data_IF_669385600770
#
_entry.id   IF_669385600770
#
_cell.length_a   1.000
_cell.length_b   1.000
_cell.length_c   1.000
_cell.angle_alpha   90.00
_cell.angle_beta   90.00
_cell.angle_gamma   90.00
#
_symmetry.space_group_name_H-M   'P 1'
#
loop_
_entity.id
_entity.type
_entity.pdbx_description
1 polymer ?
#
# COMPACT_ATOMS: atom_id res chain seq x y z
N UNK A 1 0.33 3.64 0.30
CA UNK A 1 1.39 3.61 1.26
C UNK A 1 2.53 4.46 1.15
N UNK A 2 3.51 4.00 -0.58
CA UNK A 2 4.44 4.66 -0.89
C UNK A 2 3.87 6.03 -1.26
N UNK A 3 2.94 6.20 -1.96
CA UNK A 3 2.59 7.82 -1.80
C UNK A 3 2.32 8.69 -0.36
N UNK A 4 1.77 8.48 0.72
CA UNK A 4 2.35 8.83 2.12
C UNK A 4 3.56 9.03 2.21
N UNK A 5 4.42 7.89 1.81
CA UNK A 5 5.89 7.91 2.52
C UNK A 5 6.65 9.11 1.32
N UNK A 6 6.21 9.30 -0.02
CA UNK A 6 6.94 10.52 -0.38
C UNK A 6 8.00 9.68 -1.57
N UNK A 7 7.41 8.06 -1.80
CA UNK A 7 8.67 7.68 -2.72
C UNK A 7 8.02 7.44 -3.93
N UNK A 8 8.58 8.13 -5.13
CA UNK A 8 7.61 8.21 -6.73
C UNK A 8 8.37 6.76 -7.05
N UNK A 9 9.40 6.31 -7.15
CA UNK A 9 9.93 5.48 -7.67
C UNK A 9 8.71 4.11 -6.77
N UNK A 10 8.18 3.47 -6.20
CA UNK A 10 7.92 2.80 -5.31
C UNK A 10 6.41 3.17 -5.71
N UNK A 11 6.11 3.89 -5.93
CA UNK A 11 4.85 4.81 -6.11
C UNK A 11 4.83 3.57 -7.78
N UNK A 12 5.12 4.41 -8.54
CA UNK A 12 5.95 3.60 -9.55
C UNK A 12 5.70 2.39 -10.07
N UNK A 13 6.70 1.57 -9.25
CA UNK A 13 6.89 0.28 -9.63
C UNK A 13 4.91 -0.23 -9.06
N UNK A 14 4.48 0.03 -7.42
CA UNK A 14 3.42 -0.41 -7.37
C UNK A 14 1.96 -0.28 -7.97
N UNK A 15 2.18 0.90 -8.44
CA UNK A 15 1.06 0.96 -9.89
C UNK A 15 0.98 0.36 -10.83
N UNK A 16 2.37 -0.03 -11.75
CA UNK A 16 2.30 -0.88 -12.51
C UNK A 16 2.21 -1.86 -12.80
N UNK A 17 2.61 -2.71 -11.45
CA UNK A 17 2.43 -4.26 -11.19
C UNK A 17 1.02 -4.43 -10.79
N UNK A 18 0.11 -3.37 -10.06
CA UNK A 18 -1.14 -3.40 -9.77
C UNK A 18 -2.14 -3.28 -10.77
N UNK A 19 -1.95 -2.56 -12.14
CA UNK A 19 -2.15 -2.71 -13.26
C UNK A 19 -2.16 -3.83 -14.45
N UNK A 20 -1.05 -4.15 -14.45
CA UNK A 20 -0.33 -4.84 -15.31
C UNK A 20 -0.30 -6.32 -14.83
N UNK A 21 0.11 -6.63 -13.49
CA UNK A 21 0.02 -8.21 -13.00
C UNK A 21 -1.21 -8.26 -12.44
N UNK A 22 -1.50 -7.17 -11.35
CA UNK A 22 -3.04 -7.46 -10.32
C UNK A 22 -4.31 -6.94 -11.01
N UNK A 23 -4.10 -6.65 -12.56
CA UNK A 23 -5.67 -6.69 -13.43
C UNK A 23 -6.68 -5.52 -12.26
N UNK A 24 -5.77 -4.61 -11.60
CA UNK A 24 -6.68 -3.73 -11.76
C UNK A 24 -6.94 -2.38 -12.58
N UNK A 25 -8.06 -1.72 -12.07
CA UNK A 25 -8.45 -0.57 -12.70
C UNK A 25 -7.49 0.92 -12.24
N UNK A 26 -7.20 1.71 -13.28
CA UNK A 26 -6.72 3.08 -12.72
C UNK A 26 -7.81 3.80 -11.01
N UNK A 27 -8.91 3.30 -11.03
CA UNK A 27 -9.81 3.66 -10.04
C UNK A 27 -9.98 3.19 -8.97
N UNK A 28 -9.54 1.73 -9.19
CA UNK A 28 -9.22 0.81 -8.35
C UNK A 28 -7.66 1.01 -7.36
N UNK A 29 -6.93 1.60 -8.29
CA UNK A 29 -5.52 1.41 -7.77
C UNK A 29 -5.22 3.04 -7.18
N UNK A 30 -6.16 4.37 -7.55
CA UNK A 30 -6.70 5.32 -7.31
C UNK A 30 -7.07 5.23 -5.51
N UNK A 31 -8.31 4.49 -6.06
CA UNK A 31 -9.13 3.86 -4.24
C UNK A 31 -7.79 3.07 -2.83
N UNK A 32 -6.95 2.49 -3.73
CA UNK A 32 -5.91 1.76 -2.56
C UNK A 32 -4.78 3.02 -2.23
N UNK A 33 -5.01 4.02 -3.18
CA UNK A 33 -3.55 4.82 -2.99
C UNK A 33 -4.44 6.10 -1.97
N UNK A 34 -5.29 6.55 -1.69
CA UNK A 34 -6.00 7.10 -0.80
C UNK A 34 -6.28 6.02 0.01
N UNK A 35 -6.10 4.92 0.53
CA UNK A 35 -6.16 4.13 1.51
C UNK A 35 -7.71 3.39 1.38
N UNK A 36 -8.30 3.07 0.46
CA UNK A 36 -9.41 2.86 0.32
C UNK A 36 -9.76 1.25 -0.73
N UNK A 37 -11.03 0.90 -0.69
CA UNK A 37 -11.45 0.18 -1.94
C UNK A 37 -12.79 -0.27 -1.73
N UNK A 38 -13.28 -0.38 -3.20
CA UNK A 38 -14.76 -1.13 -3.49
C UNK A 38 -14.53 -2.04 -2.30
N UNK A 39 -14.05 -3.18 -2.91
CA UNK A 39 -14.16 -4.33 -1.61
C UNK A 39 -13.84 -3.59 0.10
N UNK A 40 -14.85 -3.74 0.96
CA UNK A 40 -14.98 -3.56 2.43
C UNK A 40 -13.81 -4.39 3.07
N UNK A 41 -13.44 -5.38 2.29
CA UNK A 41 -12.48 -6.40 3.17
C UNK A 41 -11.50 -5.86 3.43
N UNK A 42 -11.22 -5.14 1.56
CA UNK A 42 -9.64 -4.79 1.34
C UNK A 42 -9.40 -3.16 1.78
N UNK A 43 -10.62 -2.49 1.72
CA UNK A 43 -10.69 -1.30 2.03
C UNK A 43 -10.06 -1.25 3.89
N UNK A 44 -10.86 -2.31 4.77
CA UNK A 44 -10.04 -2.44 5.90
C UNK A 44 -8.77 -2.24 6.12
N UNK A 45 -7.85 -3.21 5.24
CA UNK A 45 -6.69 -3.51 5.03
C UNK A 45 -5.76 -1.87 4.43
N UNK A 46 -6.25 -1.61 3.81
CA UNK A 46 -5.93 -0.16 3.05
C UNK A 46 -5.95 0.60 3.87
N UNK A 47 -7.04 1.10 4.89
CA UNK A 47 -6.87 2.10 5.76
C UNK A 47 -6.17 1.46 7.05
N UNK A 48 -5.95 0.58 7.49
CA UNK A 48 -5.09 -0.71 8.34
C UNK A 48 -3.18 0.12 7.95
N UNK A 49 -3.27 -0.04 6.65
CA UNK A 49 -1.64 0.60 5.97
C UNK A 49 -1.59 1.50 6.34
N UNK A 50 -2.42 2.52 6.27
CA UNK A 50 -2.32 3.96 6.54
C UNK A 50 -1.98 4.42 7.63
N UNK A 51 -2.87 3.67 8.51
CA UNK A 51 -2.74 4.22 9.81
C UNK A 51 -1.35 3.82 10.54
N UNK A 52 -0.74 2.63 10.14
CA UNK A 52 0.82 1.91 11.04
C UNK A 52 1.41 3.23 10.10
N UNK A 53 1.37 4.30 8.83
CA UNK A 53 2.74 5.34 8.26
C UNK A 53 2.41 6.26 9.22
N UNK A 54 0.63 7.01 9.12
CA UNK A 54 0.35 8.29 9.95
C UNK A 54 0.65 8.24 11.66
N UNK A 55 0.47 6.89 12.34
CA UNK A 55 0.62 7.18 13.52
C UNK A 55 2.32 6.71 14.52
N UNK A 56 3.07 6.55 13.34
CA UNK A 56 4.50 6.29 13.49
C UNK A 56 4.59 5.10 14.40
N UNK A 57 3.47 3.83 13.91
CA UNK A 57 3.89 2.31 14.53
C UNK A 57 3.02 2.34 16.10
N UNK A 58 2.24 3.64 15.96
CA UNK A 58 1.46 3.62 17.53
C UNK A 58 0.13 2.82 17.29
N UNK A 59 -0.29 1.85 16.23
CA UNK A 59 -1.61 1.37 15.85
C UNK A 59 -2.80 0.88 17.69
N UNK A 60 -3.56 1.57 17.80
CA UNK A 60 -4.54 1.25 19.21
C UNK A 60 -5.42 -0.24 18.76
N UNK A 61 -5.87 -0.63 20.09
CA UNK A 61 -6.68 -1.71 20.25
C UNK A 61 -8.27 -1.70 19.15
N UNK A 62 -8.73 -0.20 19.20
CA UNK A 62 -9.71 -0.19 18.04
C UNK A 62 -8.87 -0.60 16.26
N UNK A 63 -7.98 0.16 16.01
CA UNK A 63 -7.49 -0.01 14.61
C UNK A 63 -7.16 -1.46 14.63
N UNK A 64 -6.71 -2.43 15.60
CA UNK A 64 -6.62 -4.09 15.23
C UNK A 64 -8.52 -4.63 15.08
N UNK A 65 -9.29 -3.73 15.97
CA UNK A 65 -10.52 -4.94 15.97
C UNK A 65 -11.04 -4.89 15.03
N UNK A 66 -11.15 -3.17 14.21
CA UNK A 66 -11.31 -3.18 12.82
C UNK A 66 -11.16 -4.00 11.59
N UNK A 67 -9.48 -4.37 11.67
CA UNK A 67 -9.11 -5.33 10.72
C UNK A 67 -9.29 -6.91 11.27
N UNK A 68 -9.73 -7.11 12.66
CA UNK A 68 -10.16 -8.03 12.37
C UNK A 68 -11.94 -8.10 12.52
N UNK A 69 -12.60 -7.48 12.39
CA UNK A 69 -13.90 -7.64 11.61
C UNK A 69 -14.51 -7.07 10.40
N UNK A 70 -13.07 -7.37 9.83
CA UNK A 70 -13.55 -7.19 8.25
C UNK A 70 -12.73 -8.50 7.59
N UNK A 71 -12.35 -9.41 8.84
CA UNK A 71 -12.37 -10.95 8.43
C UNK A 71 -11.08 -11.62 8.50
N UNK A 72 -9.98 -11.18 8.87
CA UNK A 72 -8.51 -10.94 8.83
C UNK A 72 -8.11 -11.93 10.20
N UNK A 73 -7.47 -12.72 10.46
CA UNK A 73 -7.08 -13.90 11.00
C UNK A 73 -5.42 -12.33 11.60
N UNK A 74 -5.05 -12.86 13.12
CA UNK A 74 -4.15 -12.20 13.83
C UNK A 74 -2.73 -12.70 13.03
N UNK A 75 -2.84 -13.73 12.16
CA UNK A 75 -1.87 -14.36 11.47
C UNK A 75 -1.81 -13.43 9.68
N UNK A 76 -3.19 -12.70 9.59
CA UNK A 76 -2.88 -12.20 8.71
C UNK A 76 -2.36 -10.78 8.73
N UNK A 77 -3.12 -10.32 9.92
CA UNK A 77 -2.56 -8.91 10.51
C UNK A 77 -1.40 -9.01 10.40
N UNK A 78 -0.47 -10.04 11.00
CA UNK A 78 1.29 -10.23 11.27
C UNK A 78 1.57 -9.43 9.52
N UNK A 79 1.19 -10.65 8.85
CA UNK A 79 1.52 -10.66 7.28
C UNK A 79 1.23 -9.48 6.56
N UNK A 80 0.02 -8.86 7.10
CA UNK A 80 0.16 -7.21 6.21
C UNK A 80 0.95 -6.31 7.19
N UNK A 81 1.34 -6.72 8.24
CA UNK A 81 2.30 -5.50 9.07
C UNK A 81 4.06 -5.90 8.12
N UNK A 82 3.74 -6.48 8.24
CA UNK A 82 5.27 -7.45 7.68
C UNK A 82 5.62 -6.66 6.09
N UNK A 83 4.23 -6.57 5.30
CA UNK A 83 4.20 -6.05 3.62
C UNK A 83 4.61 -4.46 4.00
N UNK A 84 3.72 -3.75 4.96
CA UNK A 84 3.87 -2.54 5.39
C UNK A 84 5.12 -1.51 5.92
N UNK A 85 6.17 -3.16 6.69
CA UNK A 85 7.34 -2.73 7.15
C UNK A 85 8.11 -2.76 5.87
N UNK A 86 7.86 -3.56 4.85
CA UNK A 86 8.93 -4.17 3.48
C UNK A 86 8.74 -2.92 2.83
N UNK A 87 7.54 -2.29 2.64
CA UNK A 87 7.02 -1.51 1.62
C UNK A 87 7.86 0.27 2.09
N UNK A 88 7.90 0.20 3.44
CA UNK A 88 8.77 1.74 4.57
C UNK A 88 9.80 1.27 4.41
N UNK A 89 10.83 -0.16 4.02
CA UNK A 89 12.18 -0.14 4.00
C UNK A 89 12.27 0.45 2.62
N UNK A 90 11.62 -0.27 1.40
CA UNK A 90 12.00 -0.06 -0.29
C UNK A 90 11.99 1.29 -0.11
N UNK A 91 11.34 1.86 0.21
CA UNK A 91 10.55 3.35 0.41
C UNK A 91 12.25 4.51 0.78
N UNK A 92 12.32 4.32 2.32
CA UNK A 92 13.58 4.92 2.37
C UNK A 92 15.02 4.66 1.76
N UNK A 93 15.41 3.50 0.69
CA UNK A 93 16.22 2.86 0.18
C UNK A 93 15.87 3.90 -1.13
N UNK A 94 14.93 3.50 -2.16
CA UNK A 94 14.54 4.48 -2.80
C UNK A 94 15.05 6.14 -2.72
N UNK A 95 14.16 6.36 -1.94
CA UNK A 95 14.71 8.13 -1.58
C UNK A 95 15.86 8.19 -1.52
N UNK A 96 16.85 7.50 -0.32
CA UNK A 96 17.92 7.82 -0.27
C UNK A 96 18.34 7.94 -2.15
N UNK A 97 18.39 6.91 -1.98
CA UNK A 97 19.42 6.26 -3.54
C UNK A 97 19.06 8.00 -4.67
N UNK A 98 17.88 8.27 -4.10
CA UNK A 98 16.99 8.96 -5.43
C UNK A 98 17.21 7.92 -7.02
N UNK A 99 16.35 6.53 -6.74
CA UNK A 99 16.58 5.91 -7.39
C UNK A 99 15.34 6.61 -9.12
N UNK A 100 16.38 6.90 -10.45
CA UNK A 100 15.39 7.17 -11.21
C UNK A 100 14.44 5.90 -11.64
N UNK A 101 13.06 6.38 -11.98
CA UNK A 101 11.81 5.62 -12.35
C UNK A 101 12.16 5.46 -13.98
N UNK A 102 12.64 3.45 -13.96
CA UNK A 102 12.88 2.88 -15.15
C UNK A 102 11.74 2.11 -15.55
N UNK A 103 10.82 1.81 -14.97
CA UNK A 103 9.65 1.44 -15.08
C UNK A 103 8.77 1.95 -16.34
N UNK A 104 7.89 0.61 -17.00
CA UNK A 104 7.05 1.56 -18.38
C UNK A 104 5.94 2.45 -17.12
N UNK A 105 5.41 3.33 -17.74
CA UNK A 105 4.26 3.78 -17.13
C UNK A 105 3.20 3.04 -18.12
N UNK A 106 1.73 3.04 -16.44
CA UNK A 106 0.29 2.46 -17.03
C UNK A 106 -0.05 3.26 -17.84
N UNK A 107 -0.50 3.40 -19.36
CA UNK A 107 -0.99 4.01 -19.87
C UNK A 107 0.10 4.23 -20.93
N UNK A 108 1.52 3.43 -21.22
CA UNK A 108 2.07 3.51 -22.37
C UNK A 108 1.71 1.83 -23.03
N UNK A 109 1.06 1.25 -23.40
CA UNK A 109 1.21 0.59 -24.41
C UNK A 109 1.23 0.96 -25.65
N UNK A 110 2.50 0.81 -26.81
CA UNK A 110 2.98 1.15 -27.75
C UNK A 110 2.03 0.38 -28.59
#
# INVERSE_FOLDING_TARGET
MSAANGCDYCLAVHSYVSAELGGMSDDDIDLARSGSSIDPKRAAVARFAQRLVETQRKVNDADLAAVRSAGYSDSQILAIITVAVQALLTNYINNVNQTVIDIPTAGTAA
#
